data_IF_673375420959
#
_entry.id   IF_673375420959
#
_cell.length_a   1.000
_cell.length_b   1.000
_cell.length_c   1.000
_cell.angle_alpha   90.00
_cell.angle_beta   90.00
_cell.angle_gamma   90.00
#
_symmetry.space_group_name_H-M   'P 1'
#
loop_
_entity.id
_entity.type
_entity.pdbx_description
1 polymer ?
#
# COMPACT_ATOMS: atom_id res chain seq x y z
N UNK A 1 -4.03 7.73 -16.96
CA UNK A 1 -5.18 6.68 -16.40
C UNK A 1 -6.33 7.69 -15.54
N UNK A 2 -5.76 8.20 -14.39
CA UNK A 2 -6.83 8.88 -14.04
C UNK A 2 -7.35 9.83 -14.49
N UNK A 3 -6.21 10.49 -15.27
CA UNK A 3 -7.13 11.59 -15.90
C UNK A 3 -7.90 11.17 -16.70
N UNK A 4 -7.85 10.40 -17.62
CA UNK A 4 -8.83 9.93 -18.47
C UNK A 4 -9.91 9.66 -18.17
N UNK A 5 -9.92 9.12 -16.66
CA UNK A 5 -11.55 9.05 -16.58
C UNK A 5 -11.92 10.61 -15.76
N UNK A 6 -11.16 11.15 -15.18
CA UNK A 6 -11.87 12.73 -14.46
C UNK A 6 -12.64 13.36 -16.53
N UNK A 7 -12.68 13.03 -17.45
CA UNK A 7 -12.55 13.38 -18.62
C UNK A 7 -13.82 13.08 -19.03
N UNK A 8 -14.34 11.91 -18.55
CA UNK A 8 -14.95 10.43 -19.39
C UNK A 8 -16.08 10.05 -17.95
N UNK A 9 -16.07 11.04 -17.29
CA UNK A 9 -17.27 10.81 -16.37
C UNK A 9 -18.80 10.29 -16.50
N UNK A 10 -18.98 10.95 -17.60
CA UNK A 10 -20.37 10.78 -18.16
C UNK A 10 -21.02 9.53 -18.48
N UNK A 11 -19.70 9.21 -19.09
CA UNK A 11 -19.80 7.57 -19.84
C UNK A 11 -19.07 6.94 -19.17
N UNK A 12 -18.79 6.87 -17.88
CA UNK A 12 -18.14 5.83 -16.85
C UNK A 12 -16.93 5.68 -17.01
N UNK A 13 -15.69 5.49 -16.19
CA UNK A 13 -14.94 5.21 -15.80
C UNK A 13 -14.47 3.71 -15.22
N UNK A 14 -13.58 2.85 -15.75
CA UNK A 14 -12.98 1.70 -14.80
C UNK A 14 -12.78 2.01 -13.78
N UNK A 15 -13.17 1.57 -12.33
CA UNK A 15 -12.22 2.01 -11.02
C UNK A 15 -12.02 0.66 -10.15
N UNK A 16 -11.20 0.45 -9.26
CA UNK A 16 -11.39 -0.31 -8.53
C UNK A 16 -11.10 0.03 -7.27
N UNK A 17 -11.76 -0.52 -6.05
CA UNK A 17 -10.67 0.00 -4.46
C UNK A 17 -9.92 -0.36 -4.67
N UNK A 18 -9.01 -0.30 -3.52
CA UNK A 18 -7.64 -0.93 -3.21
C UNK A 18 -7.38 -0.18 -1.56
N UNK A 19 -6.83 -1.40 -0.89
CA UNK A 19 -6.64 -1.10 0.54
C UNK A 19 -5.50 -2.00 0.73
N UNK A 20 -4.32 -1.30 1.56
CA UNK A 20 -3.10 -1.90 1.91
C UNK A 20 -3.31 -1.92 3.82
N UNK A 21 -3.54 -2.65 3.94
CA UNK A 21 -3.33 -3.01 5.37
C UNK A 21 -2.61 -4.23 6.09
N UNK A 22 -1.96 -4.17 7.32
CA UNK A 22 -0.72 -4.77 8.25
C UNK A 22 -0.68 -4.50 9.11
N UNK A 23 -0.07 -5.03 10.52
CA UNK A 23 0.75 -5.02 11.58
C UNK A 23 1.93 -4.68 11.47
N UNK A 24 2.85 -3.88 12.36
CA UNK A 24 4.52 -4.03 12.67
C UNK A 24 4.64 -4.03 13.74
N UNK A 25 4.76 -4.94 13.95
CA UNK A 25 5.49 -5.52 15.59
C UNK A 25 6.99 -5.60 15.94
N UNK A 26 7.54 -5.58 17.23
CA UNK A 26 8.86 -5.93 17.11
C UNK A 26 8.89 -7.47 17.91
N UNK A 27 9.98 -8.15 18.51
CA UNK A 27 10.33 -9.35 18.66
C UNK A 27 9.45 -10.30 19.82
N UNK A 28 9.07 -9.01 20.17
CA UNK A 28 8.13 -9.49 21.46
C UNK A 28 6.52 -9.44 21.07
N UNK A 29 6.03 -9.23 20.01
CA UNK A 29 4.87 -9.11 19.18
C UNK A 29 4.05 -7.51 19.54
N UNK A 30 4.73 -6.78 20.38
CA UNK A 30 4.09 -5.49 20.22
C UNK A 30 4.17 -4.82 19.27
N UNK A 31 3.07 -4.18 18.65
CA UNK A 31 3.04 -2.97 17.72
C UNK A 31 4.09 -1.97 18.20
N UNK A 32 4.55 -1.19 16.65
CA UNK A 32 5.46 -0.43 16.90
C UNK A 32 5.23 0.89 16.12
N UNK A 33 4.51 2.25 16.83
CA UNK A 33 4.50 3.21 16.09
C UNK A 33 5.19 3.87 15.37
N UNK A 34 4.90 4.85 14.49
CA UNK A 34 5.86 5.59 14.05
C UNK A 34 6.52 5.01 12.74
N UNK A 35 6.14 3.96 12.48
CA UNK A 35 7.09 3.51 11.05
C UNK A 35 6.45 3.76 10.19
N UNK A 36 7.45 4.25 9.38
CA UNK A 36 7.04 4.80 7.58
C UNK A 36 6.97 3.57 6.57
N UNK A 37 5.90 3.69 6.04
CA UNK A 37 5.43 2.49 5.44
C UNK A 37 5.32 2.56 3.77
N UNK A 38 6.40 2.68 2.92
CA UNK A 38 6.18 3.31 1.32
C UNK A 38 5.56 1.74 0.74
N UNK A 39 4.61 1.98 0.10
CA UNK A 39 3.82 0.94 -0.57
C UNK A 39 4.57 1.73 -2.65
N UNK A 40 4.96 1.28 -3.25
CA UNK A 40 5.37 1.14 -4.21
C UNK A 40 4.72 0.15 -5.41
N UNK A 41 4.55 0.73 -6.62
CA UNK A 41 4.57 -0.95 -7.66
C UNK A 41 5.59 0.14 -9.23
N UNK A 42 6.26 -0.54 -10.28
CA UNK A 42 6.21 -0.37 -11.33
C UNK A 42 5.10 -0.92 -11.78
N UNK A 43 4.69 0.28 -12.98
CA UNK A 43 3.92 -0.21 -14.22
C UNK A 43 4.31 -1.05 -14.96
N UNK A 44 3.15 -2.27 -15.47
CA UNK A 44 3.48 -3.70 -16.00
C UNK A 44 4.26 -3.22 -17.67
N UNK A 45 3.86 -2.02 -18.09
CA UNK A 45 4.24 -1.70 -19.51
C UNK A 45 5.33 -0.66 -19.25
N UNK A 46 6.67 -1.71 -20.14
CA UNK A 46 7.57 -1.37 -20.25
C UNK A 46 7.81 -0.05 -21.43
N UNK A 47 6.88 0.12 -21.57
CA UNK A 47 6.81 1.45 -22.71
C UNK A 47 6.78 2.73 -22.04
N UNK A 48 5.93 2.74 -20.68
CA UNK A 48 5.82 3.45 -19.57
C UNK A 48 6.70 4.48 -19.09
N UNK A 49 7.20 5.65 -19.52
CA UNK A 49 7.87 6.81 -18.59
C UNK A 49 7.81 7.63 -18.33
N UNK A 50 7.75 7.27 -16.69
CA UNK A 50 7.06 8.19 -15.51
C UNK A 50 7.45 7.59 -14.37
N UNK A 51 7.39 8.39 -13.03
CA UNK A 51 7.81 7.66 -12.30
C UNK A 51 6.87 6.85 -11.71
N UNK A 52 7.52 5.53 -10.47
CA UNK A 52 7.05 4.48 -10.02
C UNK A 52 5.65 5.21 -9.02
N UNK A 53 4.51 3.96 -9.17
CA UNK A 53 3.63 4.83 -8.41
C UNK A 53 4.40 4.07 -7.22
N UNK A 54 3.57 5.58 -6.25
CA UNK A 54 4.22 5.18 -4.80
C UNK A 54 3.65 6.06 -3.74
N UNK A 55 3.37 5.36 -2.71
CA UNK A 55 2.30 6.35 -1.46
C UNK A 55 3.30 5.67 -0.43
N UNK A 56 2.93 6.99 1.08
CA UNK A 56 3.32 6.84 2.21
C UNK A 56 2.25 6.32 3.16
N UNK A 57 2.46 5.30 4.20
CA UNK A 57 1.29 5.27 5.38
C UNK A 57 2.40 5.10 6.56
N UNK A 58 1.75 5.54 7.41
CA UNK A 58 1.99 5.19 8.69
C UNK A 58 1.64 4.55 9.93
N UNK A 59 2.16 3.50 10.85
CA UNK A 59 2.03 2.86 11.90
C UNK A 59 1.58 3.67 12.68
N UNK A 60 0.09 2.96 13.55
CA UNK A 60 -0.58 3.88 14.61
C UNK A 60 -0.05 3.07 16.39
N UNK A 61 -0.46 3.66 17.38
CA UNK A 61 0.32 3.05 18.65
C UNK A 61 -0.29 1.47 18.47
N UNK A 62 -1.00 0.94 18.13
CA UNK A 62 -0.60 -0.64 17.60
C UNK A 62 -0.07 -0.82 16.51
N UNK A 63 0.78 -0.56 16.09
CA UNK A 63 1.71 -0.59 14.49
C UNK A 63 1.07 -0.93 13.37
N UNK A 64 -0.62 -0.49 13.83
CA UNK A 64 -1.05 -0.85 11.86
C UNK A 64 -0.78 0.03 11.40
N UNK A 65 -1.29 -0.30 10.14
CA UNK A 65 -0.95 0.75 8.90
C UNK A 65 -2.21 0.27 8.05
N UNK A 66 -2.66 1.56 7.50
CA UNK A 66 -4.11 1.46 6.48
C UNK A 66 -4.17 2.52 5.53
N UNK A 67 -4.38 2.26 4.35
CA UNK A 67 -4.56 3.58 3.65
C UNK A 67 -5.75 4.19 3.42
N UNK A 68 -4.94 5.56 3.83
CA UNK A 68 -5.94 6.37 3.52
C UNK A 68 -6.99 6.68 2.54
N UNK A 69 -7.80 7.59 2.43
CA UNK A 69 -8.49 7.33 0.84
C UNK A 69 -7.62 8.29 0.24
N UNK A 70 -7.56 8.02 -1.29
CA UNK A 70 -6.69 8.47 -1.72
C UNK A 70 -6.53 7.84 -3.56
N UNK A 71 -6.91 9.13 -4.17
CA UNK A 71 -7.09 8.66 -5.74
C UNK A 71 -6.16 7.91 -6.15
N UNK A 72 -4.50 8.06 -6.19
CA UNK A 72 -3.70 7.45 -6.37
C UNK A 72 -3.58 5.77 -5.88
N UNK A 73 -3.91 5.80 -4.69
CA UNK A 73 -4.07 4.11 -4.38
C UNK A 73 -4.52 3.23 -4.97
N UNK A 74 -5.22 3.74 -5.12
CA UNK A 74 -6.60 2.90 -6.38
C UNK A 74 -5.99 1.94 -7.39
N UNK A 75 -4.86 2.76 -7.87
CA UNK A 75 -4.12 2.46 -9.20
C UNK A 75 -3.49 1.06 -9.01
N UNK A 76 -3.16 0.71 -7.85
CA UNK A 76 -2.78 -0.22 -7.37
C UNK A 76 -3.50 -1.64 -7.17
N UNK A 77 -4.58 -1.82 -7.30
CA UNK A 77 -5.45 -2.76 -7.60
C UNK A 77 -5.23 -3.29 -8.84
N UNK A 78 -4.55 -2.43 -9.46
CA UNK A 78 -4.30 -2.85 -11.34
C UNK A 78 -2.87 -3.89 -11.58
N UNK A 79 -2.21 -4.14 -9.89
CA UNK A 79 -1.15 -4.43 -10.28
C UNK A 79 -1.03 -5.83 -9.97
N UNK A 80 -0.33 -6.56 -9.96
CA UNK A 80 0.46 -8.10 -9.91
C UNK A 80 0.40 -8.19 -8.62
N UNK A 81 1.32 -7.19 -8.10
CA UNK A 81 2.10 -7.14 -6.34
C UNK A 81 2.25 -5.31 -6.92
N UNK A 82 2.85 -5.60 -5.00
CA UNK A 82 3.22 -3.90 -4.40
C UNK A 82 4.33 -4.54 -3.60
N UNK A 83 5.40 -3.49 -3.65
CA UNK A 83 6.51 -3.74 -2.84
C UNK A 83 6.28 -2.27 -1.12
N UNK A 84 6.42 -3.37 -0.40
CA UNK A 84 6.55 -2.76 1.21
C UNK A 84 7.79 -2.33 1.69
N UNK A 85 7.93 -0.95 1.89
CA UNK A 85 9.16 -0.91 2.59
C UNK A 85 8.73 -0.20 4.16
N UNK A 86 9.35 -1.11 5.56
CA UNK A 86 9.19 -0.42 6.35
C UNK A 86 10.46 0.16 6.99
N UNK A 87 10.76 1.57 7.38
CA UNK A 87 11.61 2.03 7.48
C UNK A 87 10.88 2.52 9.36
N UNK A 88 11.44 2.15 10.20
CA UNK A 88 12.13 3.23 11.49
C UNK A 88 12.88 4.59 11.06
N UNK A 89 12.20 6.06 11.17
CA UNK A 89 12.24 6.76 11.16
C UNK A 89 12.37 8.41 12.35
N UNK A 90 12.20 7.80 13.24
CA UNK A 90 12.19 8.53 14.41
C UNK A 90 13.25 7.90 15.45
N UNK A 91 14.22 7.31 15.64
CA UNK A 91 15.65 7.08 16.31
C UNK A 91 14.85 6.37 17.30
N UNK A 92 15.42 6.77 18.40
CA UNK A 92 15.13 5.54 19.73
C UNK A 92 13.97 5.67 20.42
N UNK A 93 13.16 6.47 20.14
CA UNK A 93 11.61 6.51 19.95
C UNK A 93 11.21 5.49 19.58
N UNK A 94 9.96 5.05 20.24
CA UNK A 94 8.27 4.12 20.07
C UNK A 94 9.19 2.68 19.87
N UNK A 95 9.67 2.46 21.13
CA UNK A 95 10.58 1.18 21.50
C UNK A 95 12.72 1.21 20.63
N UNK A 96 13.15 2.12 20.33
CA UNK A 96 14.02 1.84 19.86
C UNK A 96 14.37 1.91 18.03
N UNK A 97 15.64 1.67 17.82
CA UNK A 97 16.20 1.62 16.73
C UNK A 97 15.12 0.22 16.10
N UNK A 98 14.95 -0.05 15.10
CA UNK A 98 14.96 -0.95 14.51
C UNK A 98 15.48 -1.31 12.80
N UNK A 99 15.81 -2.26 12.16
CA UNK A 99 16.13 -2.56 10.97
C UNK A 99 15.14 -2.69 10.24
N UNK A 100 14.89 -1.77 8.72
CA UNK A 100 14.68 -1.69 7.82
C UNK A 100 13.82 -3.33 7.28
N UNK A 101 12.52 -3.24 6.72
CA UNK A 101 12.15 -4.66 6.07
C UNK A 101 11.51 -4.29 4.87
N UNK A 102 12.07 -5.21 3.90
CA UNK A 102 11.12 -4.92 2.35
C UNK A 102 10.61 -5.91 2.42
N UNK A 103 9.39 -6.13 1.81
CA UNK A 103 9.04 -7.23 0.90
C UNK A 103 7.89 -6.76 0.07
N UNK A 104 7.89 -8.00 -0.94
CA UNK A 104 6.94 -8.08 -1.82
C UNK A 104 5.76 -8.72 -1.67
N UNK A 105 4.54 -8.21 -1.83
CA UNK A 105 3.11 -9.04 -1.53
C UNK A 105 2.04 -8.92 -2.86
N UNK A 106 1.30 -10.18 -3.19
CA UNK A 106 0.62 -9.94 -4.24
C UNK A 106 -0.62 -9.12 -4.07
N UNK A 107 -0.97 -8.39 -4.96
CA UNK A 107 -2.28 -7.81 -4.44
C UNK A 107 -3.46 -8.94 -4.97
N UNK A 108 -4.85 -8.79 -4.40
CA UNK A 108 -5.49 -9.93 -4.67
C UNK A 108 -7.57 -9.45 -4.51
N UNK A 109 -7.56 -9.84 -5.39
CA UNK A 109 -9.52 -9.59 -4.84
C UNK A 109 -10.29 -9.84 -3.91
N UNK A 110 -10.60 -9.12 -3.58
CA UNK A 110 -11.13 -9.37 -2.59
C UNK A 110 -12.49 -9.11 -2.36
N UNK A 111 -12.85 -8.14 -3.25
CA UNK A 111 -15.04 -8.26 -3.53
C UNK A 111 -14.94 -8.28 -5.61
N UNK A 112 -16.10 -9.00 -5.97
CA UNK A 112 -16.35 -8.87 -6.86
C UNK A 112 -16.94 -7.41 -7.73
N UNK A 113 -16.68 -6.70 -8.90
CA UNK A 113 -17.17 -6.10 -10.01
C UNK A 113 -18.39 -5.94 -9.92
N UNK A 114 -19.09 -5.14 -10.42
CA UNK A 114 -20.60 -4.86 -10.99
C UNK A 114 -20.78 -5.33 -12.80
N UNK A 115 -19.47 -6.07 -13.07
CA UNK A 115 -19.85 -6.27 -14.03
C UNK A 115 -19.61 -5.41 -15.22
N UNK A 116 -19.52 -3.70 -14.80
CA UNK A 116 -19.64 -2.86 -15.28
C UNK A 116 -18.24 -1.79 -15.37
N UNK A 117 -18.55 -0.77 -14.92
CA UNK A 117 -17.33 0.13 -14.34
C UNK A 117 -16.49 0.00 -13.27
N UNK A 118 -17.08 -0.85 -12.29
CA UNK A 118 -16.60 -0.98 -11.22
C UNK A 118 -15.74 -2.40 -10.90
N UNK A 119 -14.81 -2.66 -10.97
CA UNK A 119 -13.56 -3.86 -10.92
C UNK A 119 -13.34 -4.26 -10.01
N UNK A 120 -14.13 -3.89 -8.94
CA UNK A 120 -13.90 -4.46 -7.26
C UNK A 120 -13.06 -3.96 -6.41
N UNK A 121 -12.86 -4.77 -4.99
CA UNK A 121 -12.16 -4.46 -4.21
C UNK A 121 -11.11 -5.04 -4.27
N UNK A 122 -9.62 -4.80 -3.92
CA UNK A 122 -8.35 -5.69 -4.25
C UNK A 122 -7.54 -5.34 -2.76
N UNK A 123 -6.43 -5.89 -2.09
CA UNK A 123 -6.22 -6.01 -1.07
C UNK A 123 -4.53 -6.03 -1.41
N UNK A 124 -3.84 -5.50 -0.46
CA UNK A 124 -2.40 -6.15 -0.18
C UNK A 124 -1.75 -6.16 0.93
N UNK A 125 -1.01 -6.40 1.96
CA UNK A 125 -0.59 -6.02 3.27
C UNK A 125 0.47 -6.91 3.94
N UNK A 126 1.30 -6.57 4.73
CA UNK A 126 2.01 -7.66 5.11
C UNK A 126 1.99 -7.30 6.98
N UNK A 127 1.92 -8.84 8.07
CA UNK A 127 2.11 -8.47 8.83
C UNK A 127 3.70 -8.78 9.30
N UNK A 128 4.39 -7.62 9.71
CA UNK A 128 6.03 -7.90 9.83
C UNK A 128 6.70 -7.54 10.71
N UNK A 129 7.48 -8.37 11.32
CA UNK A 129 8.24 -8.48 12.30
C UNK A 129 9.49 -7.68 12.17
N UNK A 130 9.72 -6.29 12.94
CA UNK A 130 10.83 -5.51 12.75
C UNK A 130 12.33 -6.10 13.94
N UNK A 131 13.14 -6.00 13.68
CA UNK A 131 14.40 -6.23 14.19
C UNK A 131 15.19 -5.30 14.92
N UNK A 132 15.28 -5.32 15.88
CA UNK A 132 16.40 -4.36 16.74
C UNK A 132 17.88 -4.27 16.49
N UNK A 133 17.94 -2.49 16.38
CA UNK A 133 19.44 -2.59 15.93
C UNK A 133 20.25 -2.87 17.20
#
# INVERSE_FOLDING_TARGET
>A
MVDSCIAKAEYGCPHADFEAKGVVTDEDGKGIQGIRVVISAEYPNPSYVGEPMADTLWTNHSGEYITAESQMIDDFAYMDSVKLEFEDVDGQENGGEFHKVTVEVPVFKVKEGDGNWYDGSYEAGANVTMLKK
#
